data_IF_865451637192
#
_entry.id   IF_865451637192
#
_cell.length_a   1.000
_cell.length_b   1.000
_cell.length_c   1.000
_cell.angle_alpha   90.00
_cell.angle_beta   90.00
_cell.angle_gamma   90.00
#
_symmetry.space_group_name_H-M   'P 1'
#
loop_
_entity.id
_entity.type
_entity.pdbx_description
1 polymer ?
#
# COMPACT_ATOMS: atom_id res chain seq x y z
N UNK A 1 -15.51 0.03 12.67
CA UNK A 1 -15.91 0.13 11.53
C UNK A 1 -15.41 -0.50 10.31
N UNK A 2 -16.19 -1.50 9.59
CA UNK A 2 -15.50 -2.22 8.57
C UNK A 2 -13.92 -1.83 7.52
N UNK A 3 -13.88 -0.89 7.34
CA UNK A 3 -12.64 -0.48 6.68
C UNK A 3 -11.42 -0.84 7.39
N UNK A 4 -11.28 -0.40 8.41
CA UNK A 4 -10.77 -0.66 9.93
C UNK A 4 -9.80 -2.13 9.90
N UNK A 5 -11.01 -2.86 10.11
CA UNK A 5 -10.92 -4.32 10.37
C UNK A 5 -10.58 -4.94 9.25
N UNK A 6 -10.82 -4.07 7.57
CA UNK A 6 -9.74 -5.21 6.87
C UNK A 6 -8.78 -4.37 6.77
N UNK A 7 -8.33 -3.18 6.75
CA UNK A 7 -6.65 -2.72 7.02
C UNK A 7 -6.10 -3.41 7.85
N UNK A 8 -6.26 -3.75 9.08
CA UNK A 8 -5.37 -4.38 10.30
C UNK A 8 -5.52 -5.69 10.02
N UNK A 9 -6.59 -6.58 9.20
CA UNK A 9 -6.26 -8.41 8.92
C UNK A 9 -5.06 -8.17 7.56
N UNK A 10 -5.12 -7.17 6.52
CA UNK A 10 -4.18 -7.08 5.37
C UNK A 10 -2.89 -6.91 6.39
N UNK A 11 -2.86 -5.90 7.26
CA UNK A 11 -1.33 -5.90 8.02
C UNK A 11 -0.59 -6.76 8.52
N UNK A 12 -1.71 -7.67 9.18
CA UNK A 12 -1.26 -8.91 9.71
C UNK A 12 -1.00 -9.99 8.72
N UNK A 13 -1.53 -10.23 7.69
CA UNK A 13 -1.14 -11.04 6.62
C UNK A 13 -0.07 -10.67 6.06
N UNK A 14 0.43 -9.46 5.72
CA UNK A 14 1.21 -8.42 5.26
C UNK A 14 2.69 -8.71 5.97
N UNK A 15 2.64 -8.54 7.19
CA UNK A 15 3.66 -8.90 8.79
C UNK A 15 4.29 -10.27 8.41
N UNK A 16 3.68 -11.18 8.03
CA UNK A 16 3.92 -12.44 7.98
C UNK A 16 4.72 -12.81 6.59
N UNK A 17 4.32 -12.44 5.56
CA UNK A 17 5.27 -12.23 4.22
C UNK A 17 6.31 -11.58 3.94
N UNK A 18 6.47 -10.43 5.41
CA UNK A 18 7.22 -9.76 5.43
C UNK A 18 8.63 -10.19 6.00
N UNK A 19 8.29 -11.19 7.03
CA UNK A 19 9.15 -11.97 7.61
C UNK A 19 9.84 -13.65 6.52
N UNK A 20 8.91 -13.80 5.31
CA UNK A 20 9.53 -15.20 4.70
C UNK A 20 10.51 -14.83 3.62
N UNK A 21 11.59 -15.10 3.98
CA UNK A 21 13.02 -14.19 2.90
C UNK A 21 12.80 -15.42 2.43
N UNK A 22 12.55 -16.83 2.33
CA UNK A 22 11.83 -17.51 0.61
C UNK A 22 11.76 -17.21 -0.21
N UNK A 23 10.89 -16.12 -0.49
CA UNK A 23 9.68 -15.65 -0.86
C UNK A 23 10.68 -14.29 -1.85
N UNK A 24 11.82 -13.61 -1.08
CA UNK A 24 12.33 -12.75 -1.45
C UNK A 24 13.03 -12.09 -3.01
N UNK A 25 13.67 -13.42 -3.35
CA UNK A 25 13.91 -13.76 -4.57
C UNK A 25 13.54 -14.79 -5.74
N UNK A 26 11.73 -14.37 -5.13
CA UNK A 26 10.93 -15.33 -6.14
C UNK A 26 9.92 -14.14 -6.69
N UNK A 27 9.54 -15.01 -8.20
CA UNK A 27 8.91 -13.89 -8.97
C UNK A 27 6.96 -14.37 -8.70
N UNK A 28 6.41 -13.93 -8.81
CA UNK A 28 4.77 -14.40 -8.90
C UNK A 28 4.66 -14.93 -9.89
N UNK A 29 5.13 -14.34 -11.28
CA UNK A 29 4.98 -15.11 -12.47
C UNK A 29 6.49 -14.80 -13.39
N UNK A 30 6.38 -15.56 -14.35
CA UNK A 30 7.33 -15.18 -15.41
C UNK A 30 7.37 -13.40 -16.17
N UNK A 31 8.45 -12.83 -15.97
CA UNK A 31 8.15 -11.23 -15.87
C UNK A 31 7.74 -10.38 -15.22
N UNK A 32 7.43 -11.07 -14.19
CA UNK A 32 6.67 -9.62 -12.65
C UNK A 32 7.86 -9.46 -11.88
N UNK A 33 7.67 -8.72 -10.92
CA UNK A 33 8.43 -8.67 -9.82
C UNK A 33 8.59 -9.90 -8.90
N UNK A 34 9.63 -9.80 -7.76
CA UNK A 34 9.64 -10.88 -6.68
C UNK A 34 8.99 -10.19 -5.72
N UNK A 35 8.79 -11.38 -4.99
CA UNK A 35 8.41 -11.13 -3.35
C UNK A 35 8.91 -9.60 -2.61
N UNK A 36 9.82 -9.28 -2.59
CA UNK A 36 11.11 -8.31 -1.95
C UNK A 36 10.16 -7.40 -2.78
N UNK A 37 10.28 -6.99 -4.39
CA UNK A 37 9.99 -6.29 -4.68
C UNK A 37 8.44 -5.86 -4.92
N UNK A 38 7.47 -6.70 -4.84
CA UNK A 38 6.23 -6.24 -4.22
C UNK A 38 5.65 -5.77 -2.98
N UNK A 39 6.60 -6.18 -2.10
CA UNK A 39 6.61 -5.55 -0.08
C UNK A 39 6.54 -4.49 -0.33
N UNK A 40 8.13 -3.77 -1.12
CA UNK A 40 8.25 -2.84 -0.98
C UNK A 40 7.72 -1.97 -1.86
N UNK A 41 6.97 -2.13 -3.22
CA UNK A 41 6.17 -1.83 -3.31
C UNK A 41 4.76 -1.28 -2.63
N UNK A 42 4.62 -2.38 -2.18
CA UNK A 42 3.29 -2.44 -0.99
C UNK A 42 3.55 -0.98 0.15
N UNK A 43 4.64 -0.96 0.46
CA UNK A 43 5.14 -0.10 1.62
C UNK A 43 5.32 1.59 0.96
N UNK A 44 5.66 1.71 -0.51
CA UNK A 44 5.49 2.77 -0.97
C UNK A 44 3.98 3.49 -1.07
N UNK A 45 3.74 2.41 -1.66
CA UNK A 45 2.23 2.30 -1.71
C UNK A 45 1.61 3.43 -0.55
N UNK A 46 1.26 2.71 0.34
CA UNK A 46 1.16 3.15 1.68
C UNK A 46 1.08 4.25 1.97
N UNK A 47 2.94 5.10 2.00
CA UNK A 47 3.35 6.52 2.28
C UNK A 47 2.88 7.35 1.27
N UNK A 48 2.87 6.89 -0.08
CA UNK A 48 1.73 7.71 -0.74
C UNK A 48 -0.19 7.93 -0.61
N UNK A 49 -0.66 6.56 -0.19
CA UNK A 49 -1.89 6.66 0.31
C UNK A 49 -2.33 7.59 1.57
N UNK A 50 -0.70 7.69 2.47
CA UNK A 50 -1.12 8.67 3.80
C UNK A 50 -1.30 10.24 3.44
N UNK A 51 -0.04 10.43 2.42
CA UNK A 51 -0.01 11.52 2.20
C UNK A 51 -1.35 12.58 1.45
N UNK A 52 -1.94 11.13 0.37
CA UNK A 52 -3.03 11.64 -0.20
C UNK A 52 -4.26 11.59 0.77
N UNK A 53 -4.69 10.67 1.61
CA UNK A 53 -5.66 10.66 2.80
C UNK A 53 -5.39 12.18 3.31
N UNK A 54 -4.17 12.59 4.18
CA UNK A 54 -4.08 13.97 4.33
C UNK A 54 -4.70 15.15 4.10
N UNK A 55 -4.18 15.27 2.77
CA UNK A 55 -4.40 15.73 1.40
C UNK A 55 -5.67 16.18 1.49
N UNK A 56 -6.74 15.39 1.35
CA UNK A 56 -8.12 15.15 1.02
C UNK A 56 -8.86 16.00 2.56
N UNK A 57 -8.29 15.16 3.92
CA UNK A 57 -8.85 15.87 4.79
C UNK A 57 -8.52 17.13 5.39
N UNK A 58 -7.40 17.81 4.66
CA UNK A 58 -7.00 19.20 5.27
C UNK A 58 -6.98 20.17 4.33
N UNK A 59 -6.75 19.85 2.46
CA UNK A 59 -7.01 20.93 1.84
C UNK A 59 -8.33 21.05 1.32
N UNK A 60 -8.14 22.15 0.48
CA UNK A 60 -9.29 22.25 -0.70
C UNK A 60 -9.09 21.33 -2.19
N UNK A 61 -9.93 20.96 -2.65
CA UNK A 61 -9.60 20.17 -3.96
C UNK A 61 -7.78 20.05 -4.39
N UNK A 62 -7.23 18.92 -2.97
CA UNK A 62 -5.86 19.18 -3.04
C UNK A 62 -5.77 17.84 -5.04
N UNK A 63 -4.43 17.94 -5.15
CA UNK A 63 -4.05 17.19 -6.36
C UNK A 63 -3.62 16.22 -5.52
N UNK A 64 -3.90 15.12 -6.40
CA UNK A 64 -3.11 13.64 -5.63
C UNK A 64 -2.20 12.96 -6.96
N UNK A 65 -1.01 13.35 -6.71
CA UNK A 65 -0.59 13.12 -7.97
C UNK A 65 0.09 11.31 -7.88
N UNK A 66 -0.10 10.83 -9.29
CA UNK A 66 0.13 9.62 -9.56
C UNK A 66 1.61 9.16 -9.47
N UNK A 67 2.32 8.03 -9.02
CA UNK A 67 3.23 7.45 -9.04
C UNK A 67 3.68 6.59 -9.70
N UNK A 68 4.97 7.01 -10.84
CA UNK A 68 5.27 5.51 -11.90
C UNK A 68 5.69 4.19 -11.03
N UNK A 69 4.89 3.71 -10.84
CA UNK A 69 5.56 2.47 -9.81
C UNK A 69 6.74 1.16 -10.19
N UNK A 70 6.82 1.54 -11.94
CA UNK A 70 7.82 0.77 -12.45
C UNK A 70 9.13 1.52 -12.39
N UNK A 71 8.77 2.53 -12.18
CA UNK A 71 10.13 3.74 -12.58
C UNK A 71 10.78 3.97 -10.93
N UNK A 72 9.83 3.47 -10.00
CA UNK A 72 10.05 3.62 -8.30
C UNK A 72 10.63 2.41 -8.24
N UNK A 73 9.99 0.99 -8.60
CA UNK A 73 10.66 -0.14 -8.61
C UNK A 73 12.14 -0.24 -8.95
N UNK A 74 12.51 0.32 -10.45
CA UNK A 74 13.75 0.62 -10.87
C UNK A 74 14.93 1.44 -10.10
N UNK A 75 14.66 2.72 -9.88
CA UNK A 75 14.85 4.03 -10.20
C UNK A 75 15.96 3.99 -8.31
N UNK A 76 14.56 3.16 -7.76
CA UNK A 76 14.88 3.15 -6.19
C UNK A 76 14.80 1.87 -5.21
N UNK A 77 15.68 1.20 -7.18
CA UNK A 77 16.67 -0.52 -6.00
C UNK A 77 15.67 -1.43 -5.13
N UNK A 78 14.97 -1.68 -5.48
CA UNK A 78 13.54 -2.23 -4.28
C UNK A 78 14.75 -3.70 -4.10
N UNK A 79 15.38 -4.43 -4.63
CA UNK A 79 16.29 -5.34 -3.96
C UNK A 79 17.02 -5.13 -3.14
N UNK A 80 17.95 -3.83 -3.27
CA UNK A 80 18.97 -3.18 -2.42
C UNK A 80 18.32 -2.60 -1.22
N UNK A 81 17.28 -2.30 -0.82
CA UNK A 81 16.59 -2.18 -0.01
C UNK A 81 16.32 -3.04 1.07
N UNK A 82 16.60 -2.07 2.60
CA UNK A 82 16.11 -2.75 3.58
C UNK A 82 14.89 -3.37 4.00
N UNK A 83 14.72 -4.87 4.25
CA UNK A 83 13.29 -5.56 4.25
C UNK A 83 12.46 -4.85 5.44
N UNK A 84 13.62 -4.83 6.47
CA UNK A 84 13.05 -4.69 8.05
C UNK A 84 13.11 -3.38 8.11
N UNK A 85 13.71 -2.46 7.91
CA UNK A 85 13.05 -1.08 7.36
C UNK A 85 11.58 -0.61 6.90
N UNK A 86 11.50 -1.10 5.99
CA UNK A 86 10.35 -1.17 4.86
C UNK A 86 9.85 -1.97 5.66
N UNK A 87 9.45 -2.92 6.58
CA UNK A 87 8.30 -3.49 7.19
C UNK A 87 7.78 -2.43 8.46
N UNK A 88 8.77 -1.90 8.89
CA UNK A 88 8.56 -0.75 9.70
C UNK A 88 7.63 0.28 9.32
N UNK A 89 8.43 0.41 8.27
CA UNK A 89 7.76 2.39 7.72
C UNK A 89 6.19 1.80 7.43
N UNK A 90 5.52 0.45 6.92
CA UNK A 90 4.61 0.05 6.54
C UNK A 90 3.65 0.19 7.68
N UNK A 91 4.41 -0.80 8.71
CA UNK A 91 3.32 -1.10 9.90
C UNK A 91 3.33 0.28 10.40
N UNK A 92 4.20 1.34 10.58
CA UNK A 92 4.17 2.88 11.40
C UNK A 92 3.05 3.62 10.29
N UNK A 93 2.90 3.00 9.36
CA UNK A 93 2.30 4.41 7.85
C UNK A 93 0.80 3.64 7.98
N UNK A 94 0.67 2.60 8.07
CA UNK A 94 -0.38 1.87 8.43
C UNK A 94 -1.42 2.25 9.61
N UNK A 95 -0.77 1.91 10.93
CA UNK A 95 -1.53 2.64 12.02
C UNK A 95 -1.48 3.97 11.79
N UNK A 96 -1.22 5.05 11.46
CA UNK A 96 -1.07 6.12 11.15
C UNK A 96 -2.32 6.07 10.36
N UNK A 97 -2.51 5.65 9.34
CA UNK A 97 -3.39 5.65 8.31
C UNK A 97 -5.09 5.35 8.91
N UNK A 98 -5.04 4.25 9.60
CA UNK A 98 -5.91 3.64 10.56
C UNK A 98 -6.82 4.96 11.39
N UNK A 99 -5.78 5.39 12.10
CA UNK A 99 -5.86 6.48 13.02
C UNK A 99 -6.81 7.46 12.93
N UNK A 100 -6.15 7.66 11.23
CA UNK A 100 -6.86 9.17 11.14
C UNK A 100 -8.07 8.44 10.07
N UNK A 101 -8.23 7.61 9.63
CA UNK A 101 -9.76 7.03 9.30
C UNK A 101 -10.46 7.32 10.65
N UNK A 102 -10.05 6.35 11.97
CA UNK A 102 -10.75 6.76 13.29
C UNK A 102 -11.31 8.06 13.20
N UNK A 103 -10.48 8.98 13.40
CA UNK A 103 -10.73 10.41 13.78
C UNK A 103 -11.84 11.38 12.72
N UNK A 104 -10.98 10.68 11.52
CA UNK A 104 -11.94 11.85 10.24
C UNK A 104 -13.02 11.09 9.39
N UNK A 105 -13.25 9.81 8.93
CA UNK A 105 -13.61 9.61 7.84
C UNK A 105 -15.37 9.69 8.27
N UNK A 106 -15.73 9.88 9.63
CA UNK A 106 -17.05 10.07 9.50
C UNK A 106 -17.67 11.76 9.04
N UNK A 107 -16.44 12.39 9.52
CA UNK A 107 -16.83 13.84 9.23
C UNK A 107 -16.46 14.13 7.33
N UNK A 108 -15.40 13.57 7.10
CA UNK A 108 -15.26 13.99 5.71
C UNK A 108 -14.78 13.03 4.71
N UNK A 109 -15.74 11.40 4.43
CA UNK A 109 -15.62 10.53 3.66
C UNK A 109 -16.21 10.79 2.48
N UNK A 110 -17.01 11.63 2.43
CA UNK A 110 -17.53 12.52 0.94
C UNK A 110 -16.56 13.48 0.28
N UNK A 111 -15.51 14.19 1.16
CA UNK A 111 -14.50 15.04 0.67
C UNK A 111 -13.59 14.66 -0.79
N UNK A 112 -13.44 16.05 -1.32
CA UNK A 112 -12.68 15.25 -2.66
C UNK A 112 -11.42 15.68 -2.83
N UNK A 113 -10.55 15.05 -3.56
CA UNK A 113 -9.47 15.46 -4.27
C UNK A 113 -9.13 15.33 -5.54
N UNK A 114 -8.49 15.70 -6.45
CA UNK A 114 -8.16 15.09 -8.08
C UNK A 114 -7.04 14.23 -8.23
N UNK A 115 -7.28 13.54 -8.42
CA UNK A 115 -6.00 12.49 -8.71
C UNK A 115 -5.54 12.69 -10.22
N UNK A 116 -3.96 13.02 -9.94
CA UNK A 116 -3.60 13.47 -11.71
C UNK A 116 -3.73 12.69 -13.39
N UNK A 117 -4.39 11.21 -12.69
CA UNK A 117 -4.93 10.20 -13.94
C UNK A 117 -6.24 9.55 -13.83
N UNK A 118 -6.92 9.92 -12.33
CA UNK A 118 -8.08 9.27 -12.34
C UNK A 118 -9.02 9.87 -12.20
N UNK A 119 -8.75 11.75 -12.37
CA UNK A 119 -9.92 12.68 -11.92
C UNK A 119 -10.42 12.65 -10.34
N UNK A 120 -11.77 13.18 -10.34
CA UNK A 120 -12.56 13.64 -9.06
C UNK A 120 -12.13 12.07 -7.70
N UNK A 121 -11.52 12.28 -6.70
CA UNK A 121 -11.87 11.01 -5.93
C UNK A 121 -12.12 11.54 -4.46
N UNK A 122 -12.71 10.72 -3.97
CA UNK A 122 -13.57 11.23 -2.50
C UNK A 122 -12.45 10.10 -1.79
N UNK A 123 -12.64 10.71 -0.06
CA UNK A 123 -11.47 10.25 0.95
C UNK A 123 -12.35 8.28 1.02
N UNK A 124 -13.64 8.41 0.93
CA UNK A 124 -14.18 7.07 0.81
C UNK A 124 -13.60 6.10 -0.52
N UNK A 125 -13.31 6.69 -1.81
CA UNK A 125 -13.28 5.86 -2.70
C UNK A 125 -11.18 5.88 -2.81
N UNK A 126 -10.70 6.33 -2.12
CA UNK A 126 -9.30 6.31 -1.69
C UNK A 126 -8.83 5.28 -0.76
N UNK A 127 -9.98 5.48 0.28
CA UNK A 127 -9.92 3.92 1.51
C UNK A 127 -10.05 2.52 0.65
N UNK A 128 -11.13 2.62 -0.08
CA UNK A 128 -11.71 1.43 -0.88
C UNK A 128 -10.64 1.04 -1.97
N UNK A 129 -10.18 2.16 -2.58
CA UNK A 129 -8.83 1.63 -3.50
C UNK A 129 -7.54 1.08 -2.88
N UNK A 130 -6.99 1.86 -1.76
CA UNK A 130 -6.02 1.24 -0.85
C UNK A 130 -6.28 -0.19 -0.28
N UNK A 131 -7.39 -0.59 -0.44
CA UNK A 131 -7.34 -1.87 0.67
C UNK A 131 -8.11 -2.54 -0.64
N UNK A 132 -8.10 -2.27 -2.05
CA UNK A 132 -8.19 -3.06 -2.94
C UNK A 132 -6.65 -3.23 -4.16
N UNK A 133 -6.34 -2.66 -3.82
CA UNK A 133 -4.88 -2.59 -4.20
C UNK A 133 -3.64 -3.71 -3.48
N UNK A 134 -3.95 -2.83 -2.09
CA UNK A 134 -3.47 -4.08 -0.96
C UNK A 134 -3.77 -5.58 -1.59
N UNK A 135 -5.04 -6.31 -1.46
CA UNK A 135 -5.55 -7.39 -1.53
C UNK A 135 -4.75 -7.97 -3.09
N UNK A 136 -4.75 -7.16 -3.92
CA UNK A 136 -4.20 -7.80 -5.36
C UNK A 136 -3.09 -8.12 -5.23
N UNK A 137 -1.98 -6.86 -4.65
CA UNK A 137 -0.66 -7.53 -3.97
C UNK A 137 -0.72 -8.77 -3.06
N UNK A 138 -1.23 -8.96 -2.15
CA UNK A 138 -1.90 -10.14 -1.26
C UNK A 138 -1.39 -11.57 -2.58
N UNK A 139 -2.39 -10.93 -2.90
CA UNK A 139 -2.98 -12.16 -3.87
C UNK A 139 -1.88 -13.09 -4.95
N UNK A 140 -1.07 -11.76 -5.57
CA UNK A 140 0.38 -12.15 -5.96
C UNK A 140 1.11 -12.69 -5.02
N UNK A 141 1.59 -12.18 -3.67
CA UNK A 141 2.35 -12.43 -3.17
C UNK A 141 2.46 -14.38 -2.91
N UNK A 142 1.04 -14.59 -2.75
CA UNK A 142 0.49 -15.88 -2.31
C UNK A 142 0.48 -16.77 -3.75
N UNK A 143 0.51 -16.29 -4.70
CA UNK A 143 0.83 -17.26 -6.06
C UNK A 143 3.10 -17.47 -5.61
N UNK A 144 3.21 -17.16 -5.32
CA UNK A 144 4.79 -17.22 -4.79
C UNK A 144 4.85 -19.03 -4.19
N UNK A 145 5.27 -19.66 -5.09
CA UNK A 145 5.61 -21.27 -3.97
C UNK A 145 6.28 -21.02 -3.45
N UNK A 146 6.74 -21.94 -2.07
CA UNK A 146 7.77 -21.87 -1.36
C UNK A 146 8.49 -23.09 -1.98
N UNK A 147 9.88 -23.25 -1.96
CA UNK A 147 10.19 -24.06 -2.34
C UNK A 147 9.80 -25.26 -1.76
N UNK A 148 9.27 -26.48 -2.80
CA UNK A 148 8.40 -27.90 -2.13
C UNK A 148 10.27 -28.31 -1.47
N UNK A 149 9.85 -28.76 -0.52
CA UNK A 149 10.61 -29.96 0.30
C UNK A 149 10.20 -31.41 -0.38
#
# INVERSE_FOLDING_TARGET
>A
MKYISQLNKQKEILNDFFDQKEIYNKKYRKGGWTGKEVLIHIKDAETVAYDRLRRIISEDNPVLWFFEQDLWQKNLDYMKQDISLSKQVFNITRESIVEAIEMHFKKFADKEGVHSRRGVMSLRQLVEFLIWHTDNHIKQLKKIKPTGR
#
